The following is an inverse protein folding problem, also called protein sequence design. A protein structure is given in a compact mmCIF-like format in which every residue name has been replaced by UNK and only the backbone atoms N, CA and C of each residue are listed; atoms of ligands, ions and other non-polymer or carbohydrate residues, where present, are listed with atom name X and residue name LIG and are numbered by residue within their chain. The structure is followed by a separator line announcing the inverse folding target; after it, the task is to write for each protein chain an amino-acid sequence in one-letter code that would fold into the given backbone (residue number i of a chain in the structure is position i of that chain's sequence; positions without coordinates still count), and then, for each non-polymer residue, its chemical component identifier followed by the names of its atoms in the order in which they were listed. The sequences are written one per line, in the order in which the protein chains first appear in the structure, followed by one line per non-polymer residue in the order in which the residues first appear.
data_IF_271028862704
#
_entry.id   IF_271028862704
#
_cell.length_a   1.000
_cell.length_b   1.000
_cell.length_c   1.000
_cell.angle_alpha   90.00
_cell.angle_beta   90.00
_cell.angle_gamma   90.00
#
_symmetry.space_group_name_H-M   'P 1'
#
loop_
_entity.id
_entity.type
_entity.pdbx_description
1 polymer ?
#
# COMPACT_ATOMS: atom_id res chain seq x y z
N UNK A 1 41.99 83.31 11.33
CA UNK A 1 42.12 82.67 9.24
C UNK A 1 41.09 81.49 9.19
N UNK A 2 40.74 80.36 10.42
CA UNK A 2 40.67 78.92 10.44
C UNK A 2 39.55 78.82 10.12
N UNK A 3 38.30 79.92 10.08
CA UNK A 3 36.90 79.39 9.42
C UNK A 3 36.62 78.85 7.92
N UNK A 4 37.15 79.71 6.97
CA UNK A 4 37.38 79.68 5.38
C UNK A 4 37.84 78.37 5.43
N UNK A 5 38.80 77.93 5.90
CA UNK A 5 39.36 76.59 5.77
C UNK A 5 38.70 75.33 5.97
N UNK A 6 37.76 75.98 7.41
CA UNK A 6 36.55 74.56 7.57
C UNK A 6 35.68 74.84 6.63
N UNK A 7 35.26 75.81 6.13
CA UNK A 7 34.13 75.50 5.41
C UNK A 7 34.44 75.28 4.03
N UNK A 8 35.22 75.12 3.66
CA UNK A 8 35.78 74.97 1.97
C UNK A 8 35.93 72.95 1.87
N UNK A 9 36.70 73.07 3.61
CA UNK A 9 36.24 71.50 3.72
C UNK A 9 35.10 70.57 3.55
N UNK A 10 34.24 71.05 4.28
CA UNK A 10 32.79 71.19 4.82
C UNK A 10 31.91 70.82 3.47
N UNK A 11 32.45 72.12 2.71
CA UNK A 11 31.42 71.98 1.67
C UNK A 11 31.74 71.09 0.35
N UNK A 12 32.87 71.03 0.12
CA UNK A 12 34.14 70.79 -0.95
C UNK A 12 33.91 68.98 -1.00
N UNK A 13 34.26 68.75 0.17
CA UNK A 13 34.56 67.25 -0.01
C UNK A 13 33.87 66.74 1.15
N UNK A 14 33.00 67.08 2.41
CA UNK A 14 32.00 66.02 2.97
C UNK A 14 30.95 66.22 2.71
N UNK A 15 30.01 67.39 1.59
CA UNK A 15 28.91 66.96 1.44
C UNK A 15 28.73 66.07 0.14
N UNK A 16 29.66 66.30 -0.53
CA UNK A 16 30.20 65.21 -2.25
C UNK A 16 30.03 63.84 -1.37
N UNK A 17 31.00 63.78 -0.40
CA UNK A 17 31.09 61.89 -0.28
C UNK A 17 30.30 61.37 0.45
N UNK A 18 29.31 62.55 1.52
CA UNK A 18 28.14 61.58 2.06
C UNK A 18 27.01 61.98 0.85
N UNK A 19 26.89 62.65 -0.30
CA UNK A 19 25.98 62.73 -1.47
C UNK A 19 26.31 60.62 -2.00
N UNK A 20 27.70 60.68 -2.04
CA UNK A 20 27.80 59.41 -2.72
C UNK A 20 27.39 58.01 -1.63
N UNK A 21 27.93 58.69 -0.64
CA UNK A 21 27.56 57.15 0.38
C UNK A 21 26.46 56.91 0.27
N UNK A 22 25.25 57.90 0.31
CA UNK A 22 24.15 57.73 0.16
C UNK A 22 23.51 57.13 -0.85
N UNK A 23 23.99 57.40 -2.29
CA UNK A 23 23.89 56.55 -3.19
C UNK A 23 23.86 55.35 -3.36
N UNK A 24 25.34 54.61 -2.95
CA UNK A 24 25.65 53.79 -2.83
C UNK A 24 24.97 52.97 -1.92
N UNK A 25 24.34 53.30 -0.83
CA UNK A 25 23.45 52.44 -0.04
C UNK A 25 22.23 52.68 -0.20
N UNK A 26 21.74 53.48 -1.28
CA UNK A 26 20.48 53.13 -1.97
C UNK A 26 20.57 51.94 -3.09
N UNK A 27 21.60 51.87 -3.98
CA UNK A 27 21.58 51.14 -4.92
C UNK A 27 22.30 49.85 -4.31
N UNK A 28 22.32 49.35 -2.79
CA UNK A 28 22.96 48.62 -2.55
C UNK A 28 21.81 47.58 -2.00
N UNK A 29 20.83 48.64 -1.11
CA UNK A 29 19.68 48.14 -0.91
C UNK A 29 18.45 47.65 -1.97
N UNK A 30 18.64 48.95 -2.81
CA UNK A 30 17.82 48.20 -3.99
C UNK A 30 17.89 46.50 -4.80
N UNK A 31 19.67 47.10 -4.77
CA UNK A 31 19.71 45.28 -5.41
C UNK A 31 19.74 44.28 -4.52
N UNK A 32 19.64 44.35 -3.22
CA UNK A 32 19.42 43.34 -2.53
C UNK A 32 17.57 42.75 -1.80
N UNK A 33 17.05 43.86 -2.44
CA UNK A 33 15.50 43.31 -2.40
C UNK A 33 15.13 42.83 -4.10
N UNK A 34 15.82 43.29 -5.14
CA UNK A 34 16.07 42.66 -6.20
C UNK A 34 16.19 41.33 -6.57
N UNK A 35 17.40 40.76 -5.65
CA UNK A 35 17.98 39.62 -5.42
C UNK A 35 17.11 38.37 -4.51
N UNK A 36 16.48 39.05 -3.43
CA UNK A 36 15.55 38.50 -2.93
C UNK A 36 13.91 37.75 -3.17
N UNK A 37 13.93 38.82 -4.10
CA UNK A 37 12.72 38.89 -4.87
C UNK A 37 12.99 37.97 -6.34
N UNK A 38 13.99 37.66 -6.47
CA UNK A 38 14.50 36.81 -7.62
C UNK A 38 14.65 34.82 -7.06
N UNK A 39 15.18 35.11 -6.04
CA UNK A 39 15.53 33.79 -5.37
C UNK A 39 14.15 33.30 -4.87
N UNK A 40 13.29 33.88 -4.46
CA UNK A 40 11.81 34.04 -4.21
C UNK A 40 11.00 32.90 -5.31
N UNK A 41 11.21 34.16 -6.36
CA UNK A 41 10.65 33.11 -8.12
C UNK A 41 11.37 31.89 -8.29
N UNK A 42 12.62 32.03 -7.99
CA UNK A 42 12.97 30.78 -8.71
C UNK A 42 12.88 29.60 -7.79
N UNK A 43 12.63 29.95 -6.17
CA UNK A 43 12.14 28.39 -5.54
C UNK A 43 11.21 28.39 -5.59
N UNK A 44 10.39 29.09 -5.69
CA UNK A 44 8.57 28.27 -6.18
C UNK A 44 8.91 27.86 -7.48
N UNK A 45 9.35 28.03 -8.66
CA UNK A 45 10.09 27.75 -9.63
C UNK A 45 9.81 25.93 -9.44
N UNK A 46 11.07 26.18 -8.71
CA UNK A 46 11.94 24.75 -8.63
C UNK A 46 10.90 23.76 -7.45
N UNK A 47 10.02 24.24 -6.69
CA UNK A 47 9.06 23.84 -6.20
C UNK A 47 7.85 23.03 -6.83
N UNK A 48 7.38 24.17 -7.59
CA UNK A 48 6.28 23.71 -9.00
C UNK A 48 6.79 22.40 -10.16
N UNK A 49 8.09 22.69 -10.23
CA UNK A 49 8.78 21.63 -10.93
C UNK A 49 9.25 20.18 -10.11
N UNK A 50 8.82 20.47 -9.46
CA UNK A 50 9.32 18.85 -8.06
C UNK A 50 8.43 18.65 -8.13
N UNK A 51 6.94 18.85 -7.54
CA UNK A 51 5.48 18.75 -7.50
C UNK A 51 5.15 18.05 -8.82
N UNK A 52 5.07 18.96 -9.71
CA UNK A 52 4.85 18.24 -11.04
C UNK A 52 5.27 16.96 -11.52
N UNK A 53 6.94 17.19 -11.46
CA UNK A 53 7.73 15.47 -11.40
C UNK A 53 6.97 14.40 -11.03
N UNK A 54 6.37 14.74 -9.19
CA UNK A 54 5.97 13.88 -8.67
C UNK A 54 4.57 13.16 -9.19
N UNK A 55 3.89 14.58 -9.19
CA UNK A 55 2.52 14.03 -10.03
C UNK A 55 2.39 13.16 -10.97
N UNK A 56 2.86 13.13 -12.13
CA UNK A 56 3.46 12.17 -13.08
C UNK A 56 4.27 11.13 -12.96
N UNK A 57 4.74 10.79 -11.34
CA UNK A 57 5.11 9.77 -11.20
C UNK A 57 4.48 9.08 -10.33
N UNK A 58 3.52 9.43 -9.67
CA UNK A 58 2.28 9.06 -9.20
C UNK A 58 1.09 8.74 -9.91
N UNK A 59 0.98 9.36 -11.00
CA UNK A 59 0.11 8.62 -12.14
C UNK A 59 0.11 8.12 -12.88
N UNK A 60 1.41 7.56 -13.13
CA UNK A 60 2.17 6.50 -14.02
C UNK A 60 2.37 5.26 -13.01
N UNK A 61 2.27 5.84 -11.87
CA UNK A 61 2.34 4.26 -10.82
C UNK A 61 0.55 3.87 -11.02
N UNK A 62 -0.22 4.54 -10.29
CA UNK A 62 -1.60 4.39 -10.85
C UNK A 62 -2.20 3.90 -11.36
N UNK A 63 -1.58 4.26 -12.85
CA UNK A 63 -1.60 3.88 -14.32
C UNK A 63 -1.25 2.44 -13.84
N UNK A 64 0.02 1.70 -14.08
CA UNK A 64 0.50 0.74 -13.68
C UNK A 64 -0.23 -0.23 -12.72
N UNK A 65 -0.74 0.27 -12.12
CA UNK A 65 -1.19 -0.73 -10.82
C UNK A 65 -2.66 -1.02 -10.81
N UNK A 66 -3.47 0.12 -11.93
CA UNK A 66 -4.98 -0.27 -12.36
C UNK A 66 -5.22 -1.40 -12.71
N UNK A 67 -4.49 -2.71 -13.75
CA UNK A 67 -5.08 -3.88 -13.96
C UNK A 67 -4.90 -4.73 -13.25
N UNK A 68 -3.79 -4.82 -11.99
CA UNK A 68 -3.98 -5.60 -10.84
C UNK A 68 -5.52 -5.06 -10.11
N UNK A 69 -5.62 -3.93 -9.68
CA UNK A 69 -6.54 -3.30 -8.81
C UNK A 69 -8.27 -3.60 -9.86
N UNK A 70 -8.13 -4.06 -10.91
CA UNK A 70 -9.28 -4.72 -11.59
C UNK A 70 -9.51 -5.64 -11.67
N UNK A 71 -8.45 -7.01 -11.59
CA UNK A 71 -8.40 -7.91 -11.46
C UNK A 71 -8.82 -8.34 -10.07
N UNK A 72 -8.25 -7.54 -9.55
CA UNK A 72 -8.70 -8.46 -7.86
C UNK A 72 -10.13 -7.39 -7.84
N UNK A 73 -10.65 -6.82 -7.92
CA UNK A 73 -12.19 -5.95 -7.88
C UNK A 73 -12.78 -7.24 -8.31
N UNK A 74 -12.43 -7.87 -9.60
CA UNK A 74 -12.93 -8.96 -10.19
C UNK A 74 -13.04 -10.25 -9.51
N UNK A 75 -11.99 -10.73 -8.77
CA UNK A 75 -11.88 -11.46 -8.09
C UNK A 75 -12.66 -11.46 -7.01
N UNK A 76 -13.27 -10.22 -5.94
CA UNK A 76 -13.56 -10.02 -4.94
C UNK A 76 -15.09 -9.77 -5.43
N UNK A 77 -15.33 -9.61 -6.18
CA UNK A 77 -16.82 -9.55 -6.83
C UNK A 77 -17.76 -10.99 -6.82
N UNK A 78 -16.94 -12.07 -7.14
CA UNK A 78 -17.53 -13.24 -6.57
C UNK A 78 -17.79 -13.35 -5.56
N UNK A 79 -18.71 -14.80 -5.34
CA UNK A 79 -19.17 -15.06 -3.83
C UNK A 79 -18.32 -16.09 -3.72
N UNK A 80 -17.71 -15.60 -2.96
CA UNK A 80 -16.13 -16.65 -2.54
C UNK A 80 -16.57 -18.15 -1.86
N UNK A 81 -17.60 -18.10 -1.15
CA UNK A 81 -17.90 -19.24 -0.86
C UNK A 81 -18.18 -20.53 -2.23
N UNK A 82 -19.32 -20.03 -2.83
CA UNK A 82 -19.55 -20.46 -4.20
C UNK A 82 -17.85 -20.84 -5.01
N UNK A 83 -16.96 -19.45 -5.19
CA UNK A 83 -15.47 -20.06 -5.72
C UNK A 83 -15.14 -20.55 -5.27
N UNK A 84 -15.23 -21.01 -3.84
CA UNK A 84 -14.10 -22.18 -3.08
C UNK A 84 -14.58 -23.58 -3.26
N UNK A 85 -16.12 -23.52 -3.29
CA UNK A 85 -16.66 -25.11 -3.47
C UNK A 85 -16.44 -25.67 -4.53
N UNK A 86 -16.23 -25.02 -6.13
CA UNK A 86 -15.60 -24.87 -7.33
C UNK A 86 -14.51 -25.46 -7.86
N UNK A 87 -13.90 -24.38 -7.23
CA UNK A 87 -12.16 -24.79 -7.45
C UNK A 87 -12.08 -26.41 -6.33
N UNK A 88 -12.76 -26.45 -4.78
CA UNK A 88 -12.55 -27.77 -4.49
C UNK A 88 -13.03 -28.77 -5.00
N UNK A 89 -14.07 -29.17 -5.87
CA UNK A 89 -14.54 -29.86 -6.68
C UNK A 89 -13.01 -29.92 -8.00
N UNK A 90 -12.87 -29.13 -8.69
CA UNK A 90 -11.76 -29.42 -9.44
C UNK A 90 -10.31 -29.56 -9.08
N UNK A 91 -10.32 -29.44 -7.74
CA UNK A 91 -9.06 -29.79 -7.06
C UNK A 91 -9.27 -31.89 -6.42
N UNK A 92 -10.36 -31.96 -5.88
CA UNK A 92 -10.88 -33.20 -5.91
C UNK A 92 -10.44 -33.83 -7.28
N UNK A 93 -11.10 -33.59 -7.89
CA UNK A 93 -10.87 -34.57 -9.21
C UNK A 93 -9.65 -34.85 -9.82
N UNK A 94 -8.85 -34.05 -9.46
CA UNK A 94 -7.33 -34.46 -9.67
C UNK A 94 -6.51 -34.94 -8.52
N UNK A 95 -7.43 -35.31 -7.25
CA UNK A 95 -6.74 -35.93 -6.41
C UNK A 95 -7.49 -37.58 -6.21
N UNK A 96 -6.38 -38.37 -5.58
CA UNK A 96 -6.80 -39.94 -5.14
C UNK A 96 -8.30 -39.55 -4.36
N UNK A 97 -9.34 -40.32 -4.54
CA UNK A 97 -10.82 -40.08 -4.14
C UNK A 97 -10.49 -40.79 -3.10
N UNK A 98 -9.37 -41.75 -2.53
CA UNK A 98 -9.34 -42.32 -1.61
C UNK A 98 -8.39 -41.64 -0.15
N UNK A 99 -8.29 -40.60 -0.64
CA UNK A 99 -6.88 -39.60 -0.36
C UNK A 99 -7.42 -38.12 0.31
N UNK A 100 -8.07 -37.54 -0.24
CA UNK A 100 -8.90 -36.77 -0.18
C UNK A 100 -10.35 -36.16 -0.04
N UNK A 101 -10.52 -36.25 0.94
CA UNK A 101 -12.58 -36.68 1.41
C UNK A 101 -12.71 -35.18 1.96
N UNK A 102 -13.92 -33.88 0.96
CA UNK A 102 -14.66 -32.81 1.53
C UNK A 102 -15.57 -33.40 2.82
N UNK A 103 -15.33 -33.16 4.23
CA UNK A 103 -16.33 -34.06 4.89
C UNK A 103 -17.66 -32.62 4.95
N UNK A 104 -17.51 -31.58 5.20
CA UNK A 104 -18.03 -30.51 5.72
C UNK A 104 -17.77 -29.33 5.40
N UNK A 105 -18.57 -28.14 4.94
CA UNK A 105 -18.12 -26.50 4.40
C UNK A 105 -19.24 -26.02 4.89
N UNK A 106 -18.93 -24.97 5.96
CA UNK A 106 -19.78 -23.93 6.46
C UNK A 106 -19.47 -22.55 6.50
N UNK A 107 -20.23 -22.26 6.21
CA UNK A 107 -19.87 -20.47 6.08
C UNK A 107 -20.21 -19.67 7.31
N UNK A 108 -19.88 -18.76 7.50
CA UNK A 108 -20.39 -17.72 8.70
C UNK A 108 -20.21 -16.60 8.26
N UNK A 109 -21.28 -15.71 7.71
CA UNK A 109 -21.37 -14.64 7.57
C UNK A 109 -21.22 -13.74 8.09
N UNK A 110 -20.57 -12.03 7.54
CA UNK A 110 -20.35 -11.19 8.99
C UNK A 110 -18.94 -11.01 9.52
N UNK A 111 -18.52 -10.00 9.52
CA UNK A 111 -16.71 -9.60 9.84
C UNK A 111 -16.42 -10.19 11.07
N UNK A 112 -15.86 -11.48 11.09
CA UNK A 112 -15.06 -12.13 12.19
C UNK A 112 -13.82 -12.72 11.96
N UNK A 113 -13.36 -12.88 13.12
CA UNK A 113 -11.68 -13.20 12.71
C UNK A 113 -10.84 -12.28 12.54
N UNK A 114 -9.85 -12.39 11.77
CA UNK A 114 -9.36 -11.40 11.00
C UNK A 114 -9.98 -10.44 10.34
N UNK A 115 -10.75 -10.38 9.81
CA UNK A 115 -11.90 -9.53 8.92
C UNK A 115 -12.38 -8.79 10.09
N UNK A 116 -12.79 -8.76 11.12
CA UNK A 116 -13.57 -8.01 12.34
C UNK A 116 -12.94 -6.96 12.22
N UNK A 117 -12.07 -6.15 11.93
CA UNK A 117 -11.10 -4.79 12.13
C UNK A 117 -11.09 -3.79 10.68
N UNK A 118 -11.37 -4.82 9.82
CA UNK A 118 -11.31 -4.56 8.68
C UNK A 118 -11.95 -4.00 7.79
N UNK A 119 -12.06 -2.97 6.79
CA UNK A 119 -12.90 -1.77 6.09
C UNK A 119 -13.21 -2.80 5.23
N UNK A 120 -12.99 -3.65 4.35
CA UNK A 120 -13.40 -4.42 3.79
C UNK A 120 -14.17 -5.79 4.21
N UNK A 121 -15.40 -5.94 3.60
CA UNK A 121 -16.86 -7.17 4.00
C UNK A 121 -15.64 -8.23 3.68
N UNK A 122 -15.75 -9.35 4.37
CA UNK A 122 -15.14 -10.45 4.84
C UNK A 122 -16.34 -11.84 4.99
N UNK A 123 -16.31 -12.86 4.98
CA UNK A 123 -16.77 -14.04 5.46
C UNK A 123 -15.77 -15.15 5.99
N UNK A 124 -16.18 -15.87 6.64
CA UNK A 124 -15.83 -16.80 7.58
C UNK A 124 -16.00 -18.40 7.16
N UNK A 125 -14.96 -19.04 6.26
CA UNK A 125 -15.32 -20.55 5.94
C UNK A 125 -14.51 -21.41 6.66
N UNK A 126 -15.52 -22.15 7.19
CA UNK A 126 -15.00 -23.16 7.40
C UNK A 126 -15.13 -24.47 6.94
N UNK A 127 -14.03 -24.92 6.70
CA UNK A 127 -14.35 -26.55 5.37
C UNK A 127 -13.38 -27.58 6.66
N UNK A 128 -13.92 -29.06 7.06
CA UNK A 128 -13.49 -30.11 7.30
C UNK A 128 -13.21 -31.25 5.81
N UNK A 129 -11.63 -31.23 6.06
CA UNK A 129 -11.35 -32.54 5.25
C UNK A 129 -10.69 -33.70 6.21
N UNK A 130 -10.53 -34.73 5.33
CA UNK A 130 -10.18 -36.20 5.69
C UNK A 130 -9.44 -36.62 4.69
N UNK A 131 -7.91 -36.88 4.97
CA UNK A 131 -7.07 -37.04 3.65
C UNK A 131 -5.56 -37.44 4.03
N UNK A 132 -4.55 -37.52 3.28
CA UNK A 132 -3.53 -38.07 4.25
C UNK A 132 -2.70 -36.79 3.53
N UNK A 133 -1.32 -36.26 4.23
CA UNK A 133 -0.63 -35.21 5.03
C UNK A 133 -0.43 -34.43 3.49
N UNK A 134 0.25 -35.53 2.41
CA UNK A 134 0.75 -34.89 1.52
C UNK A 134 -0.23 -34.80 0.20
N UNK A 135 -1.53 -35.40 0.23
CA UNK A 135 -2.47 -34.94 -0.42
C UNK A 135 -3.18 -33.82 -0.02
N UNK A 136 -3.28 -33.09 0.74
CA UNK A 136 -3.88 -32.15 1.75
C UNK A 136 -3.01 -30.74 1.82
N UNK A 137 -1.64 -30.86 1.80
CA UNK A 137 -0.92 -29.72 1.24
C UNK A 137 -1.09 -29.64 -0.11
N UNK A 138 -0.94 -30.96 -1.09
CA UNK A 138 -1.11 -29.70 -2.52
C UNK A 138 -2.44 -28.91 -2.55
N UNK A 139 -3.48 -29.72 -2.04
CA UNK A 139 -4.72 -29.75 -2.16
C UNK A 139 -4.84 -28.02 -2.09
N UNK A 140 -4.11 -27.87 -0.54
CA UNK A 140 -4.21 -26.58 0.30
C UNK A 140 -3.17 -25.15 -0.76
N UNK A 141 -2.40 -25.40 -1.37
CA UNK A 141 -1.26 -24.92 -2.23
C UNK A 141 -2.06 -24.37 -3.13
N UNK A 142 -2.77 -25.46 -3.65
CA UNK A 142 -3.35 -25.24 -5.21
C UNK A 142 -5.07 -24.28 -5.04
N UNK A 143 -5.56 -24.73 -3.80
CA UNK A 143 -6.39 -23.37 -3.69
C UNK A 143 -5.91 -22.46 -3.26
N UNK A 144 -5.03 -21.53 -2.41
CA UNK A 144 -4.41 -20.35 -2.15
C UNK A 144 -3.76 -20.00 -3.48
N UNK A 145 -3.13 -20.65 -4.18
CA UNK A 145 -2.84 -20.38 -5.60
C UNK A 145 -3.88 -19.67 -6.73
N UNK A 146 -4.84 -20.55 -6.57
CA UNK A 146 -6.41 -20.28 -7.62
C UNK A 146 -7.45 -19.38 -6.98
N UNK A 147 -7.33 -18.94 -5.14
CA UNK A 147 -8.04 -18.19 -4.89
C UNK A 147 -6.89 -17.18 -3.91
N UNK A 148 -6.53 -16.12 -3.94
CA UNK A 148 -5.35 -15.05 -3.38
C UNK A 148 -6.12 -14.26 -2.44
N UNK A 149 -7.67 -14.45 -3.04
CA UNK A 149 -8.56 -13.56 -1.72
C UNK A 149 -8.93 -13.96 -0.25
N UNK A 150 -8.45 -15.63 -0.23
CA UNK A 150 -8.68 -16.21 0.88
C UNK A 150 -7.20 -15.99 1.94
N UNK A 151 -7.63 -15.84 2.93
CA UNK A 151 -6.81 -15.73 3.93
C UNK A 151 -6.66 -16.93 5.01
N UNK A 152 -5.70 -18.35 5.36
CA UNK A 152 -5.84 -18.76 6.63
C UNK A 152 -5.68 -18.71 7.48
N UNK A 153 -6.81 -18.75 8.53
CA UNK A 153 -6.88 -18.26 9.58
C UNK A 153 -6.54 -19.21 10.97
N UNK A 154 -7.02 -20.28 10.41
CA UNK A 154 -6.89 -21.16 11.41
C UNK A 154 -6.52 -23.08 11.19
N UNK A 155 -5.66 -23.69 11.21
CA UNK A 155 -5.65 -24.94 10.44
C UNK A 155 -5.28 -25.91 11.96
N UNK A 156 -6.52 -27.12 12.13
CA UNK A 156 -6.27 -27.91 13.27
C UNK A 156 -6.11 -29.21 12.82
N UNK A 157 -4.92 -30.15 12.72
CA UNK A 157 -5.12 -31.48 12.04
C UNK A 157 -4.80 -32.36 13.28
N UNK A 158 -6.06 -33.41 13.31
CA UNK A 158 -6.37 -34.38 13.91
C UNK A 158 -6.01 -35.85 13.63
N UNK A 159 -5.05 -37.06 14.24
CA UNK A 159 -5.14 -38.06 13.93
C UNK A 159 -6.76 -38.69 13.82
N UNK A 160 -7.16 -39.56 12.96
CA UNK A 160 -8.63 -40.20 12.74
C UNK A 160 -8.03 -41.69 14.05
N UNK A 161 -8.86 -41.30 15.06
CA UNK A 161 -8.95 -42.16 16.33
C UNK A 161 -9.46 -43.12 16.10
N UNK A 162 -8.93 -44.01 15.18
CA UNK A 162 -9.83 -45.47 15.31
C UNK A 162 -8.58 -46.58 15.83
N UNK A 163 -8.79 -46.82 17.14
CA UNK A 163 -7.87 -47.31 17.88
C UNK A 163 -7.81 -49.33 17.43
N UNK A 164 -8.70 -49.16 16.39
CA UNK A 164 -8.60 -50.70 15.50
C UNK A 164 -8.61 -50.69 14.47
N UNK A 165 -8.49 -49.70 14.12
CA UNK A 165 -8.13 -49.59 12.40
C UNK A 165 -7.05 -48.58 11.93
N UNK A 166 -6.06 -48.33 12.49
CA UNK A 166 -4.98 -47.44 12.08
C UNK A 166 -5.28 -46.48 10.96
N UNK A 167 -5.76 -45.55 10.33
CA UNK A 167 -5.51 -45.45 8.73
C UNK A 167 -4.49 -44.29 9.03
N UNK A 168 -3.85 -43.93 7.59
CA UNK A 168 -3.16 -42.93 7.76
C UNK A 168 -4.26 -41.70 7.24
N UNK A 169 -4.99 -41.51 7.50
CA UNK A 169 -5.94 -40.03 7.14
C UNK A 169 -6.39 -39.23 8.32
N UNK A 170 -5.55 -38.61 8.03
CA UNK A 170 -5.98 -37.25 9.30
C UNK A 170 -7.35 -36.49 9.22
N UNK A 171 -8.12 -35.56 9.86
CA UNK A 171 -8.82 -35.09 9.91
C UNK A 171 -8.39 -33.27 10.08
N UNK A 172 -8.57 -32.63 8.84
CA UNK A 172 -8.03 -31.22 8.35
C UNK A 172 -9.50 -30.29 9.23
N UNK A 173 -9.47 -29.81 9.60
CA UNK A 173 -10.06 -28.16 10.04
C UNK A 173 -9.34 -27.05 9.69
N UNK A 174 -10.05 -26.61 8.84
CA UNK A 174 -9.35 -25.11 8.17
C UNK A 174 -10.20 -23.97 8.11
N UNK A 175 -9.91 -22.80 8.79
CA UNK A 175 -10.65 -21.63 8.86
C UNK A 175 -10.11 -20.86 7.78
N UNK A 176 -11.06 -20.24 7.18
CA UNK A 176 -10.15 -19.07 5.78
C UNK A 176 -11.32 -17.55 6.43
N UNK A 177 -10.68 -16.69 6.11
CA UNK A 177 -11.20 -15.37 6.32
C UNK A 177 -11.45 -15.41 4.76
N UNK A 178 -12.71 -14.98 3.70
CA UNK A 178 -12.69 -14.56 2.62
C UNK A 178 -12.74 -13.23 2.42
N UNK A 179 -12.25 -12.87 1.72
CA UNK A 179 -12.60 -11.40 1.42
C UNK A 179 -13.28 -11.07 -0.05
N UNK A 180 -14.31 -10.04 0.44
CA UNK A 180 -15.81 -9.95 -0.36
C UNK A 180 -15.97 -8.34 -0.76
N UNK A 181 -16.54 -8.41 -1.30
CA UNK A 181 -17.43 -6.84 -2.27
C UNK A 181 -18.09 -6.39 -1.24
#
# INVERSE_FOLDING_TARGET
MNHYRQSIALFGIAIPSLAIALVLLAVWSLRSHMMESYTKKQSLFRTYQTNYNKAMEVETNIARQRPHVQRWSQIISEEAASSVNNNLRAIAEKMPAKEFQKTAFERTAGKVGLGANAAQNSSQLRIIFRGTYRTMQRAFLELESRMPQLQLQEMRIEPNQNPQNPSPLLNFQVTYTAWEK
#
